data_IF_213841086828
#
_entry.id   IF_213841086828
#
_cell.length_a   1.000
_cell.length_b   1.000
_cell.length_c   1.000
_cell.angle_alpha   90.00
_cell.angle_beta   90.00
_cell.angle_gamma   90.00
#
_symmetry.space_group_name_H-M   'P 1'
#
loop_
_entity.id
_entity.type
_entity.pdbx_description
1 polymer ?
#
# COMPACT_ATOMS: atom_id res chain seq x y z
N UNK A 1 12.16 -13.36 7.64
CA UNK A 1 11.52 -11.98 7.30
C UNK A 1 10.68 -11.91 8.23
N UNK A 2 10.33 -10.49 8.48
CA UNK A 2 8.95 -9.59 9.31
C UNK A 2 8.01 -9.78 8.06
N UNK A 3 6.81 -9.72 9.00
CA UNK A 3 5.73 -9.30 7.97
C UNK A 3 5.76 -8.38 7.13
N UNK A 4 6.38 -7.37 8.54
CA UNK A 4 6.46 -6.03 7.63
C UNK A 4 7.22 -5.88 6.22
N UNK A 5 8.51 -6.44 6.03
CA UNK A 5 9.63 -6.42 5.16
C UNK A 5 8.86 -7.36 4.01
N UNK A 6 7.76 -8.20 4.59
CA UNK A 6 7.35 -9.02 3.26
C UNK A 6 6.07 -8.15 2.11
N UNK A 7 6.00 -7.63 3.46
CA UNK A 7 4.94 -6.73 2.97
C UNK A 7 5.56 -5.27 2.15
N UNK A 8 6.10 -4.64 2.76
CA UNK A 8 7.09 -3.58 1.89
C UNK A 8 7.43 -3.98 0.72
N UNK A 9 8.21 -5.12 0.32
CA UNK A 9 8.49 -5.50 -0.71
C UNK A 9 7.35 -5.64 -1.49
N UNK A 10 6.02 -6.25 -1.39
CA UNK A 10 5.21 -6.15 -2.09
C UNK A 10 4.79 -5.65 -2.27
N UNK A 11 4.28 -3.89 -1.80
CA UNK A 11 3.87 -2.82 -1.87
C UNK A 11 4.97 -1.89 -3.19
N UNK A 12 6.12 -2.28 -2.63
CA UNK A 12 7.21 -1.30 -3.27
C UNK A 12 7.15 -1.94 -5.16
N UNK A 13 6.83 -3.35 -4.67
CA UNK A 13 7.14 -4.19 -6.35
C UNK A 13 5.97 -3.59 -6.66
N UNK A 14 4.61 -3.37 -6.39
CA UNK A 14 3.54 -3.11 -7.35
C UNK A 14 3.39 -1.67 -7.58
N UNK A 15 3.45 -1.15 -6.53
CA UNK A 15 3.44 0.65 -6.43
C UNK A 15 4.61 1.22 -7.01
N UNK A 16 5.83 0.81 -7.08
CA UNK A 16 6.86 0.95 -7.46
C UNK A 16 6.91 1.43 -9.67
N UNK A 17 5.84 0.57 -9.89
CA UNK A 17 5.71 0.47 -10.95
C UNK A 17 4.87 1.92 -11.66
N UNK A 18 4.06 2.78 -10.43
CA UNK A 18 3.54 3.82 -10.34
C UNK A 18 4.36 5.32 -11.32
N UNK A 19 3.44 5.66 -11.74
CA UNK A 19 3.37 7.04 -12.23
C UNK A 19 3.92 7.77 -11.05
N UNK A 20 5.00 8.12 -10.23
CA UNK A 20 4.84 9.62 -9.65
C UNK A 20 5.04 10.71 -9.92
N UNK A 21 4.45 11.99 -9.73
CA UNK A 21 3.99 12.06 -8.24
C UNK A 21 2.25 11.32 -8.47
N UNK A 22 1.91 10.74 -7.49
CA UNK A 22 0.53 9.86 -6.82
C UNK A 22 -0.26 10.64 -6.39
N UNK A 23 -1.45 11.11 -7.16
CA UNK A 23 -2.31 12.44 -6.62
C UNK A 23 -3.36 11.59 -5.85
N UNK A 24 -3.41 10.39 -6.25
CA UNK A 24 -4.73 9.67 -5.77
C UNK A 24 -4.69 8.38 -5.59
N UNK A 25 -5.36 7.44 -5.18
CA UNK A 25 -5.74 6.07 -4.62
C UNK A 25 -5.80 5.71 -6.44
N UNK A 26 -6.60 6.32 -7.35
CA UNK A 26 -7.35 6.03 -8.71
C UNK A 26 -6.03 5.75 -9.33
N UNK A 27 -5.30 6.66 -9.49
CA UNK A 27 -3.88 6.59 -9.82
C UNK A 27 -2.42 5.08 -9.95
N UNK A 28 -2.76 4.30 -8.75
CA UNK A 28 -2.44 3.17 -7.98
C UNK A 28 -3.61 2.00 -8.77
N UNK A 29 -4.85 2.10 -9.71
CA UNK A 29 -5.58 0.86 -9.88
C UNK A 29 -5.25 0.45 -10.99
N UNK A 30 -4.18 1.14 -11.48
CA UNK A 30 -3.59 0.25 -13.48
C UNK A 30 -2.68 -0.16 -13.17
N UNK A 31 -2.07 0.07 -12.04
CA UNK A 31 -0.79 -0.96 -11.55
C UNK A 31 -0.86 -2.40 -10.38
N UNK A 32 -2.24 -2.25 -10.31
CA UNK A 32 -2.92 -3.32 -9.45
C UNK A 32 -2.99 -4.58 -9.88
N UNK A 33 -2.18 -5.74 -10.49
CA UNK A 33 -2.37 -7.00 -11.04
C UNK A 33 -4.02 -7.45 -11.15
N UNK A 34 -5.19 -7.12 -9.84
CA UNK A 34 -6.48 -7.39 -9.98
C UNK A 34 -6.73 -6.13 -9.71
N UNK A 35 -6.71 -5.13 -9.89
CA UNK A 35 -7.23 -3.85 -9.17
C UNK A 35 -7.67 -4.00 -7.98
N UNK A 36 -8.50 -3.25 -7.55
CA UNK A 36 -9.28 -2.95 -6.15
C UNK A 36 -8.92 -4.69 -5.16
N UNK A 37 -9.12 -5.74 -5.93
CA UNK A 37 -8.94 -6.93 -5.50
C UNK A 37 -7.78 -7.30 -5.28
N UNK A 38 -6.82 -6.54 -5.43
CA UNK A 38 -5.12 -7.42 -5.18
C UNK A 38 -5.59 -7.41 -4.04
N UNK A 39 -5.19 -9.04 -3.50
CA UNK A 39 -4.05 -9.07 -2.28
C UNK A 39 -3.01 -9.13 -1.79
N UNK A 40 -2.41 -7.98 -0.51
CA UNK A 40 -1.30 -7.57 -0.33
C UNK A 40 -1.41 -8.89 1.48
N UNK A 41 -0.18 -9.72 1.69
CA UNK A 41 0.12 -10.46 2.76
C UNK A 41 1.09 -10.08 3.52
N UNK A 42 1.07 -10.42 4.96
CA UNK A 42 1.68 -10.39 5.49
C UNK A 42 1.58 -10.75 6.99
N UNK A 43 2.59 -11.96 7.01
CA UNK A 43 2.83 -12.91 8.01
C UNK A 43 1.16 -13.75 7.76
N UNK A 44 0.43 -13.89 8.98
CA UNK A 44 -0.88 -14.27 9.60
C UNK A 44 -1.90 -13.46 8.90
N UNK A 45 -1.53 -11.82 8.60
CA UNK A 45 -2.76 -10.99 8.11
C UNK A 45 -2.79 -10.91 6.79
N UNK A 46 -4.02 -10.26 5.74
CA UNK A 46 -3.83 -10.29 4.39
C UNK A 46 -5.06 -8.99 4.64
N UNK A 47 -4.68 -8.41 3.80
CA UNK A 47 -5.80 -6.93 2.89
C UNK A 47 -5.65 -7.12 1.98
N UNK A 48 -7.24 -7.01 1.01
CA UNK A 48 -7.50 -5.88 -0.43
C UNK A 48 -6.82 -4.64 -0.78
N UNK A 49 -6.29 -4.67 -1.61
CA UNK A 49 -5.62 -2.86 -1.99
C UNK A 49 -6.98 -2.06 -1.46
N UNK A 50 -8.63 -2.28 -1.99
CA UNK A 50 -9.19 -1.62 -1.71
C UNK A 50 -9.69 -1.65 -0.29
N UNK A 51 -9.50 -3.08 1.22
CA UNK A 51 -9.22 -2.86 2.22
C UNK A 51 -8.28 -1.06 2.38
N UNK A 52 -7.42 -1.90 2.15
CA UNK A 52 -5.76 -0.64 2.21
C UNK A 52 -6.52 0.68 1.84
N UNK A 53 -6.95 0.82 0.60
CA UNK A 53 -7.45 1.92 0.41
C UNK A 53 -8.51 2.91 1.25
N UNK A 54 -9.39 1.71 2.10
CA UNK A 54 -10.47 2.33 2.49
C UNK A 54 -10.01 2.86 4.24
N UNK A 55 -9.14 2.11 4.68
CA UNK A 55 -8.26 2.28 6.27
C UNK A 55 -7.53 3.65 5.74
N UNK A 56 -6.52 3.51 4.81
CA UNK A 56 -5.53 4.66 4.70
C UNK A 56 -6.17 5.54 3.68
N UNK A 57 -7.25 5.43 2.92
CA UNK A 57 -7.25 6.72 2.30
C UNK A 57 -8.10 7.64 3.04
N UNK A 58 -8.47 8.19 4.28
CA UNK A 58 -8.94 9.21 5.32
C UNK A 58 -7.23 9.11 5.74
N UNK A 59 -6.01 8.76 5.37
CA UNK A 59 -5.19 9.15 5.90
C UNK A 59 -4.05 9.59 5.36
N UNK A 60 -4.12 9.12 4.16
CA UNK A 60 -3.16 9.49 2.51
C UNK A 60 -3.05 10.76 2.71
N UNK A 61 -1.62 11.04 2.62
CA UNK A 61 -1.00 12.69 2.66
C UNK A 61 -0.73 12.51 1.17
N UNK A 62 -1.49 12.42 -0.10
CA UNK A 62 -1.20 12.66 -1.54
C UNK A 62 -1.14 14.22 -1.53
N UNK A 63 -0.62 14.88 -2.30
CA UNK A 63 0.84 13.73 -3.19
C UNK A 63 1.94 12.85 -2.54
N UNK A 64 2.09 11.88 -3.19
CA UNK A 64 3.25 11.24 -2.87
C UNK A 64 3.90 11.04 -3.98
N UNK A 65 5.37 11.87 -3.68
CA UNK A 65 6.52 11.93 -4.72
C UNK A 65 7.62 10.70 -4.92
N UNK A 66 7.10 9.68 -3.97
CA UNK A 66 8.30 8.60 -4.26
C UNK A 66 7.50 7.28 -3.37
N UNK A 67 7.68 5.84 -3.90
CA UNK A 67 7.61 4.71 -3.47
C UNK A 67 7.58 4.55 -2.15
N UNK A 68 8.63 4.81 -1.44
CA UNK A 68 9.61 4.29 -0.28
C UNK A 68 8.85 5.25 0.55
N UNK A 69 8.44 6.64 0.70
CA UNK A 69 7.70 7.26 1.53
C UNK A 69 5.76 6.74 1.14
N UNK A 70 5.40 6.63 0.10
CA UNK A 70 4.18 6.29 -0.16
C UNK A 70 3.72 4.77 0.88
N UNK A 71 4.48 3.70 0.59
CA UNK A 71 4.53 2.35 1.47
C UNK A 71 5.14 2.40 2.90
N UNK A 72 5.81 3.43 3.03
CA UNK A 72 6.19 3.45 4.38
C UNK A 72 5.03 3.63 5.14
N UNK A 73 4.75 5.15 4.79
CA UNK A 73 2.51 5.46 5.57
C UNK A 73 2.16 4.25 5.82
N UNK A 74 1.86 3.25 4.72
CA UNK A 74 0.92 2.43 4.74
C UNK A 74 1.21 1.52 5.83
N UNK A 75 2.68 0.71 5.64
CA UNK A 75 2.97 0.14 6.91
C UNK A 75 2.82 0.63 8.52
N UNK A 76 3.28 1.87 8.49
CA UNK A 76 3.45 2.70 9.82
C UNK A 76 1.30 3.20 9.96
N UNK A 77 0.33 2.97 8.91
CA UNK A 77 -0.57 3.32 9.86
C UNK A 77 -1.37 1.66 9.91
N UNK A 78 -0.65 0.31 9.48
CA UNK A 78 -0.95 -0.77 9.47
C UNK A 78 -0.68 -1.04 10.89
N UNK A 79 1.08 -0.77 11.25
CA UNK A 79 1.07 -1.01 12.82
C UNK A 79 1.05 0.09 13.83
N UNK A 80 0.13 1.05 13.39
CA UNK A 80 -0.53 2.31 14.55
C UNK A 80 -1.59 1.30 14.49
N UNK A 81 -2.11 0.94 13.88
CA UNK A 81 -3.70 0.17 14.00
C UNK A 81 -3.81 -1.29 14.48
N UNK A 82 -2.31 -1.50 14.66
CA UNK A 82 -2.47 -3.08 15.51
C UNK A 82 -2.67 -4.16 14.68
N UNK A 83 -2.39 -4.18 13.34
CA UNK A 83 -2.98 -4.81 11.82
C UNK A 83 -1.28 -5.58 11.43
N UNK A 84 -0.18 -4.91 11.98
CA UNK A 84 1.48 -5.44 11.55
C UNK A 84 2.17 -5.17 12.30
#
# INVERSE_FOLDING_TARGET
>A
MTPHDELEKQLKTIFGKAKYPIRSIMDLLPILPQGPMTQFKAGTKSWSAMELSQKFGGKAKFPYNDVDTFVKDILEGLSQSGEL
#
